data_IF_315921828524
#
_entry.id   IF_315921828524
#
_cell.length_a   1.000
_cell.length_b   1.000
_cell.length_c   1.000
_cell.angle_alpha   90.00
_cell.angle_beta   90.00
_cell.angle_gamma   90.00
#
_symmetry.space_group_name_H-M   'P 1'
#
loop_
_entity.id
_entity.type
_entity.pdbx_description
1 polymer ?
#
# COMPACT_ATOMS: atom_id res chain seq x y z
N UNK A 1 84.15 -36.40 -20.48
CA UNK A 1 82.47 -36.43 -19.92
C UNK A 1 81.87 -34.85 -19.53
N UNK A 2 80.63 -35.16 -20.12
CA UNK A 2 79.42 -34.21 -19.67
C UNK A 2 78.36 -34.19 -20.59
N UNK A 3 77.70 -34.81 -20.27
CA UNK A 3 76.36 -35.11 -21.31
C UNK A 3 75.66 -33.99 -20.82
N UNK A 4 74.82 -33.50 -22.36
CA UNK A 4 74.05 -32.38 -22.71
C UNK A 4 72.53 -32.99 -22.87
N UNK A 5 71.75 -33.15 -21.76
CA UNK A 5 70.29 -33.83 -22.17
C UNK A 5 69.37 -32.87 -22.53
N UNK A 6 69.05 -33.41 -24.01
CA UNK A 6 67.75 -32.39 -24.73
C UNK A 6 66.93 -32.68 -24.00
N UNK A 7 66.28 -31.19 -23.47
CA UNK A 7 64.61 -30.98 -23.20
C UNK A 7 63.93 -30.50 -24.16
N UNK A 8 63.13 -31.15 -24.90
CA UNK A 8 61.72 -30.94 -25.55
C UNK A 8 60.91 -30.28 -25.25
N UNK A 9 60.60 -28.98 -25.23
CA UNK A 9 59.87 -28.03 -25.06
C UNK A 9 58.20 -28.58 -26.00
N UNK A 10 57.33 -29.12 -24.65
CA UNK A 10 56.21 -29.55 -25.41
C UNK A 10 55.54 -27.85 -25.75
N UNK A 11 55.16 -28.03 -26.85
CA UNK A 11 54.28 -26.56 -27.68
C UNK A 11 53.14 -26.58 -26.83
N UNK A 12 52.97 -25.52 -26.29
CA UNK A 12 52.29 -25.00 -25.42
C UNK A 12 50.95 -24.54 -26.34
N UNK A 13 49.66 -24.46 -26.17
CA UNK A 13 48.73 -23.73 -26.73
C UNK A 13 48.36 -22.42 -26.16
N UNK A 14 48.06 -21.19 -27.29
CA UNK A 14 47.72 -19.86 -26.67
C UNK A 14 46.33 -20.40 -25.67
N UNK A 15 47.54 -19.15 -24.83
CA UNK A 15 45.86 -19.02 -23.83
C UNK A 15 44.46 -18.60 -23.73
N UNK A 16 44.49 -18.37 -24.97
CA UNK A 16 42.89 -17.89 -25.56
C UNK A 16 41.90 -19.13 -26.53
N UNK A 17 42.50 -20.36 -25.93
CA UNK A 17 42.41 -21.69 -26.63
C UNK A 17 41.79 -22.85 -25.24
N UNK A 18 40.60 -22.76 -24.97
CA UNK A 18 40.40 -23.79 -24.04
C UNK A 18 40.87 -25.44 -24.80
N UNK A 19 41.40 -26.28 -24.10
CA UNK A 19 42.21 -26.99 -24.04
C UNK A 19 42.80 -28.22 -23.21
N UNK A 20 41.49 -29.36 -23.53
CA UNK A 20 41.77 -30.63 -22.45
C UNK A 20 42.69 -31.27 -22.71
N UNK A 21 43.97 -31.30 -21.69
CA UNK A 21 45.30 -32.26 -21.52
C UNK A 21 45.03 -33.75 -21.93
N UNK A 22 43.63 -34.08 -21.01
CA UNK A 22 43.44 -35.60 -21.09
C UNK A 22 42.83 -36.63 -21.84
N UNK A 23 42.02 -35.49 -22.90
CA UNK A 23 41.41 -36.25 -23.74
C UNK A 23 41.50 -35.60 -24.35
N UNK A 24 42.75 -34.56 -25.29
CA UNK A 24 43.23 -33.99 -26.52
C UNK A 24 42.30 -33.38 -27.43
N UNK A 25 40.85 -32.67 -26.44
CA UNK A 25 40.03 -31.58 -27.37
C UNK A 25 40.16 -30.64 -26.96
N UNK A 26 39.66 -29.73 -27.76
CA UNK A 26 38.94 -28.73 -28.07
C UNK A 26 37.40 -28.47 -27.23
N UNK A 27 37.96 -27.87 -25.78
CA UNK A 27 36.23 -27.99 -25.71
C UNK A 27 35.55 -26.71 -25.55
N UNK A 28 35.68 -25.46 -25.81
CA UNK A 28 35.55 -23.84 -25.68
C UNK A 28 33.89 -23.99 -26.63
N UNK A 29 33.93 -25.03 -27.16
CA UNK A 29 32.19 -25.53 -27.48
C UNK A 29 30.77 -25.38 -26.37
N UNK A 30 31.89 -26.42 -25.48
CA UNK A 30 31.20 -27.19 -23.94
C UNK A 30 30.60 -26.36 -23.52
N UNK A 31 31.41 -25.33 -23.12
CA UNK A 31 31.32 -24.46 -21.65
C UNK A 31 30.25 -23.68 -22.02
N UNK A 32 29.43 -23.51 -20.81
CA UNK A 32 28.16 -22.39 -20.58
C UNK A 32 28.36 -20.93 -21.01
N UNK A 33 29.95 -20.17 -21.07
CA UNK A 33 30.21 -19.34 -21.31
C UNK A 33 31.15 -18.75 -21.55
N UNK A 34 31.60 -17.35 -22.05
CA UNK A 34 32.51 -17.40 -23.17
C UNK A 34 33.92 -17.47 -22.76
N UNK A 35 34.43 -17.87 -23.24
CA UNK A 35 35.98 -18.35 -23.42
C UNK A 35 36.59 -17.32 -24.53
N UNK A 36 36.43 -16.22 -24.96
CA UNK A 36 37.06 -15.68 -25.38
C UNK A 36 36.70 -14.24 -25.42
N UNK A 37 37.15 -13.60 -25.35
CA UNK A 37 36.63 -11.72 -25.32
C UNK A 37 35.71 -11.16 -26.25
N UNK A 38 35.46 -11.76 -27.74
CA UNK A 38 34.52 -11.63 -28.37
C UNK A 38 33.25 -13.05 -28.45
N UNK A 39 33.30 -13.28 -26.94
CA UNK A 39 32.10 -14.40 -26.39
C UNK A 39 30.66 -13.27 -25.98
N UNK A 40 29.76 -13.78 -25.86
CA UNK A 40 28.47 -13.41 -25.24
C UNK A 40 28.92 -12.90 -23.98
N UNK A 41 28.89 -11.48 -23.29
CA UNK A 41 29.25 -11.04 -22.19
C UNK A 41 27.73 -11.79 -21.51
N UNK A 42 27.54 -12.32 -20.13
CA UNK A 42 26.66 -12.90 -19.09
C UNK A 42 26.53 -11.41 -18.53
N UNK A 43 25.15 -10.42 -18.64
CA UNK A 43 25.10 -9.08 -18.26
C UNK A 43 24.09 -10.03 -17.26
N UNK A 44 24.81 -9.79 -15.71
CA UNK A 44 23.52 -9.57 -14.15
C UNK A 44 22.45 -8.60 -14.91
N UNK A 45 21.46 -8.58 -14.46
CA UNK A 45 20.35 -7.93 -15.03
C UNK A 45 20.61 -7.13 -13.35
N UNK A 46 20.09 -5.76 -13.96
CA UNK A 46 20.59 -4.98 -12.61
C UNK A 46 19.10 -5.36 -11.70
N UNK A 47 19.39 -6.15 -10.75
CA UNK A 47 18.02 -6.16 -9.40
C UNK A 47 17.67 -5.21 -8.78
N UNK A 48 18.53 -4.23 -8.70
CA UNK A 48 18.18 -2.92 -7.23
C UNK A 48 17.09 -2.00 -8.38
N UNK A 49 17.30 -1.91 -9.50
CA UNK A 49 16.20 -1.02 -10.25
C UNK A 49 14.76 -1.79 -10.01
N UNK A 50 14.76 -3.11 -10.06
CA UNK A 50 13.13 -3.62 -9.67
C UNK A 50 13.15 -3.45 -8.43
N UNK A 51 14.23 -3.64 -7.77
CA UNK A 51 13.80 -3.38 -5.80
C UNK A 51 13.11 -2.23 -5.32
N UNK A 52 14.17 -1.31 -6.30
CA UNK A 52 13.33 0.13 -5.76
C UNK A 52 11.96 0.69 -6.59
N UNK A 53 11.69 -0.20 -7.38
CA UNK A 53 10.39 0.28 -8.23
C UNK A 53 9.56 -0.43 -7.29
N UNK A 54 9.89 -1.56 -6.82
CA UNK A 54 8.60 -2.29 -5.62
C UNK A 54 8.52 -1.14 -4.16
N UNK A 55 9.80 -1.16 -3.84
CA UNK A 55 9.52 -0.49 -2.69
C UNK A 55 8.67 1.24 -2.52
N UNK A 56 9.29 1.89 -3.77
CA UNK A 56 8.31 2.79 -4.42
C UNK A 56 6.96 2.80 -4.56
N UNK A 57 6.70 1.49 -4.98
CA UNK A 57 5.33 0.78 -5.09
C UNK A 57 4.33 0.93 -3.71
N UNK A 58 4.66 -0.39 -3.05
CA UNK A 58 4.44 -0.37 -1.56
C UNK A 58 4.13 0.93 -0.76
N UNK A 59 5.26 1.72 -0.51
CA UNK A 59 5.22 2.82 0.24
C UNK A 59 4.16 4.24 -0.80
N UNK A 60 3.63 3.83 -1.51
CA UNK A 60 2.86 4.81 -2.16
C UNK A 60 1.09 4.19 -1.85
N UNK A 61 1.37 2.87 -2.22
CA UNK A 61 0.37 1.88 -1.74
C UNK A 61 -0.29 1.98 -0.03
N UNK A 62 0.85 2.06 1.02
CA UNK A 62 0.97 1.88 2.28
C UNK A 62 0.30 3.56 2.79
N UNK A 63 1.29 4.65 1.90
CA UNK A 63 0.58 6.20 1.82
C UNK A 63 -0.90 6.20 1.86
N UNK A 64 -1.19 5.49 0.57
CA UNK A 64 -2.71 5.74 0.60
C UNK A 64 -3.98 5.29 1.59
N UNK A 65 -3.52 4.08 1.82
CA UNK A 65 -4.02 3.03 3.02
C UNK A 65 -4.32 4.18 4.47
N UNK A 66 -3.17 4.63 4.74
CA UNK A 66 -2.86 5.35 5.89
C UNK A 66 -3.85 6.91 5.46
N UNK A 67 -4.02 7.54 4.35
CA UNK A 67 -4.98 8.74 4.51
C UNK A 67 -6.51 8.05 4.44
N UNK A 68 -6.17 7.11 3.76
CA UNK A 68 -8.24 6.48 3.90
C UNK A 68 -7.93 5.95 5.03
N UNK A 69 -7.32 5.52 6.11
CA UNK A 69 -7.82 5.28 7.38
C UNK A 69 -7.72 6.59 8.31
N UNK A 70 -7.02 7.46 8.36
CA UNK A 70 -7.18 8.67 8.60
C UNK A 70 -8.66 9.47 8.57
N UNK A 71 -9.03 9.42 7.05
CA UNK A 71 -10.49 9.58 6.74
C UNK A 71 -11.56 9.08 7.40
N UNK A 72 -11.40 7.55 7.54
CA UNK A 72 -12.53 7.04 8.37
C UNK A 72 -12.68 7.25 9.65
N UNK A 73 -11.35 7.67 10.48
CA UNK A 73 -10.87 7.95 11.78
C UNK A 73 -11.80 9.04 11.99
N UNK A 74 -11.39 10.31 11.13
CA UNK A 74 -12.09 11.24 11.60
C UNK A 74 -13.49 11.41 11.25
N UNK A 75 -14.01 10.54 10.19
CA UNK A 75 -15.38 10.51 10.45
C UNK A 75 -16.04 9.65 11.26
N UNK A 76 -15.61 8.70 11.71
CA UNK A 76 -16.26 7.93 13.09
C UNK A 76 -16.15 9.21 14.07
N UNK A 77 -15.06 9.93 14.45
CA UNK A 77 -14.90 10.60 15.69
C UNK A 77 -16.44 11.62 15.34
N UNK A 78 -16.68 12.38 14.05
CA UNK A 78 -17.94 12.86 14.10
C UNK A 78 -18.78 12.60 14.13
N UNK A 79 -19.21 11.04 13.73
CA UNK A 79 -20.48 10.25 13.81
C UNK A 79 -20.50 9.88 15.36
N UNK A 80 -19.47 9.47 16.36
CA UNK A 80 -19.33 9.41 17.35
C UNK A 80 -19.75 10.97 18.52
N UNK A 81 -19.34 12.19 18.06
CA UNK A 81 -20.02 13.49 18.62
C UNK A 81 -21.21 13.60 18.33
N UNK A 82 -21.69 13.83 17.64
CA UNK A 82 -23.13 13.63 16.75
C UNK A 82 -23.74 12.95 17.86
N UNK A 83 -23.65 11.90 17.86
CA UNK A 83 -24.36 10.51 18.33
C UNK A 83 -24.31 11.33 19.93
N UNK A 84 -23.11 11.01 20.48
CA UNK A 84 -23.47 12.20 22.04
C UNK A 84 -24.40 13.20 22.12
N UNK A 85 -24.23 13.78 21.14
CA UNK A 85 -24.54 15.28 21.15
C UNK A 85 -26.14 14.95 21.01
N UNK A 86 -26.94 14.11 19.99
CA UNK A 86 -28.74 13.69 19.91
C UNK A 86 -28.62 12.90 21.10
N UNK A 87 -28.00 12.43 21.96
CA UNK A 87 -28.34 11.47 22.83
C UNK A 87 -28.32 11.95 24.11
N UNK A 88 -27.49 13.41 24.20
CA UNK A 88 -27.79 14.28 25.31
C UNK A 88 -28.75 14.74 25.36
N UNK A 89 -29.53 15.42 24.05
CA UNK A 89 -30.42 16.06 23.92
C UNK A 89 -31.41 15.66 24.48
N UNK A 90 -32.82 16.34 25.05
CA UNK A 90 -34.05 15.75 25.59
C UNK A 90 -35.20 15.09 24.67
N UNK A 91 -35.82 14.19 25.04
CA UNK A 91 -36.85 14.13 23.77
C UNK A 91 -37.95 13.10 24.76
N UNK A 92 -39.03 12.65 24.22
CA UNK A 92 -40.16 12.45 24.88
C UNK A 92 -40.94 10.86 23.78
N UNK A 93 -40.21 10.50 22.65
CA UNK A 93 -40.59 9.79 21.69
C UNK A 93 -39.77 8.20 21.84
N UNK A 94 -39.61 7.48 21.09
CA UNK A 94 -38.82 6.30 20.86
C UNK A 94 -38.36 6.47 19.58
N UNK A 95 -37.29 6.88 19.09
CA UNK A 95 -36.66 6.90 17.59
C UNK A 95 -36.53 5.65 17.08
N UNK A 96 -37.28 6.05 15.81
CA UNK A 96 -37.05 4.90 14.81
C UNK A 96 -35.82 4.36 14.12
N UNK A 97 -34.91 3.74 13.80
CA UNK A 97 -34.16 3.23 12.48
C UNK A 97 -34.71 4.16 11.31
N UNK A 98 -33.67 4.48 10.80
CA UNK A 98 -34.21 4.93 8.93
C UNK A 98 -34.54 6.56 9.08
N UNK A 99 -35.17 7.02 10.05
CA UNK A 99 -35.75 8.50 10.24
C UNK A 99 -34.95 9.46 10.44
N UNK A 100 -35.78 10.58 10.10
CA UNK A 100 -35.07 11.70 10.23
C UNK A 100 -35.25 12.81 11.08
N UNK A 101 -34.89 13.12 12.28
CA UNK A 101 -34.69 14.30 13.41
C UNK A 101 -34.05 15.14 13.43
N UNK A 102 -35.04 16.51 14.11
CA UNK A 102 -34.32 17.84 13.83
C UNK A 102 -34.22 18.15 15.33
N UNK A 103 -32.53 18.26 15.49
CA UNK A 103 -32.05 19.04 16.75
C UNK A 103 -32.31 20.33 16.77
N UNK A 104 -32.66 20.62 17.89
CA UNK A 104 -32.91 22.15 18.20
C UNK A 104 -32.48 23.18 19.50
N UNK A 105 -32.21 24.25 19.70
CA UNK A 105 -31.68 24.54 20.63
C UNK A 105 -32.44 25.15 22.04
N UNK A 106 -32.21 24.51 22.63
CA UNK A 106 -33.04 24.93 24.10
C UNK A 106 -32.37 26.02 24.98
N UNK A 107 -33.24 26.48 25.75
CA UNK A 107 -32.57 27.65 26.70
C UNK A 107 -32.01 27.07 28.47
N UNK A 108 -32.05 25.66 28.45
CA UNK A 108 -31.43 24.74 29.44
C UNK A 108 -30.61 23.84 28.81
N UNK A 109 -31.36 22.85 28.15
CA UNK A 109 -30.75 21.49 27.29
C UNK A 109 -31.25 21.48 25.91
N UNK A 110 -30.73 21.36 25.09
CA UNK A 110 -30.96 20.82 23.68
C UNK A 110 -32.51 19.89 23.44
N UNK A 111 -32.64 20.18 22.45
CA UNK A 111 -34.58 19.29 22.18
C UNK A 111 -34.08 18.41 20.89
N UNK A 112 -34.65 17.45 20.81
CA UNK A 112 -34.73 16.08 19.69
C UNK A 112 -36.46 16.47 19.13
N UNK A 113 -36.64 16.64 18.15
CA UNK A 113 -38.00 16.73 17.37
C UNK A 113 -38.21 16.50 16.44
N UNK A 114 -39.23 15.79 16.23
CA UNK A 114 -39.84 14.74 14.87
C UNK A 114 -40.11 15.62 13.36
N UNK A 115 -40.67 17.06 14.10
CA UNK A 115 -40.51 18.46 13.08
C UNK A 115 -39.67 19.40 12.75
N UNK A 116 -40.08 19.20 11.24
CA UNK A 116 -39.25 20.26 10.35
C UNK A 116 -39.20 21.53 10.69
N UNK A 117 -37.82 22.00 10.66
CA UNK A 117 -37.34 23.52 10.98
C UNK A 117 -38.19 24.83 10.66
N UNK A 118 -38.95 23.94 9.22
CA UNK A 118 -39.71 25.34 8.38
C UNK A 118 -41.38 25.42 8.94
N UNK A 119 -41.70 24.59 9.85
CA UNK A 119 -42.50 24.42 10.67
C UNK A 119 -42.82 25.62 12.02
N UNK A 120 -41.40 25.04 12.48
CA UNK A 120 -41.21 25.73 13.78
C UNK A 120 -39.85 26.29 14.06
N UNK A 121 -40.56 27.83 14.35
CA UNK A 121 -39.37 29.06 14.37
C UNK A 121 -39.05 28.79 15.60
N UNK A 122 -37.78 27.87 15.91
CA UNK A 122 -37.07 27.34 16.49
C UNK A 122 -35.51 27.71 16.37
N UNK A 123 -34.62 27.80 16.76
CA UNK A 123 -33.31 27.50 16.59
C UNK A 123 -32.72 26.38 16.15
N UNK A 124 -32.98 26.03 14.81
CA UNK A 124 -32.13 24.91 14.35
C UNK A 124 -30.90 24.69 14.83
N UNK A 125 -30.25 23.30 14.83
CA UNK A 125 -29.17 23.15 14.86
C UNK A 125 -28.74 21.86 13.90
N UNK A 126 -29.54 21.20 13.12
CA UNK A 126 -28.74 20.15 12.61
C UNK A 126 -30.15 19.01 12.54
N UNK A 127 -30.48 18.47 11.05
CA UNK A 127 -30.70 17.24 10.73
C UNK A 127 -29.98 16.29 11.24
N UNK A 128 -30.49 14.87 12.07
CA UNK A 128 -29.81 13.75 12.06
C UNK A 128 -30.78 12.64 11.86
N UNK A 129 -30.40 11.52 11.25
CA UNK A 129 -30.85 10.38 10.66
C UNK A 129 -30.31 9.17 11.81
N UNK A 130 -31.09 8.20 12.53
CA UNK A 130 -31.13 7.19 13.30
C UNK A 130 -30.41 6.25 12.19
N UNK A 131 -29.21 5.95 12.23
CA UNK A 131 -28.82 4.44 11.41
C UNK A 131 -29.25 3.32 12.03
N UNK A 132 -28.98 2.10 10.82
CA UNK A 132 -29.34 0.98 11.51
C UNK A 132 -28.48 0.22 12.82
N UNK A 133 -27.06 1.08 13.24
CA UNK A 133 -26.34 0.53 14.56
C UNK A 133 -26.71 1.61 15.59
N UNK A 134 -28.00 2.09 15.56
CA UNK A 134 -28.29 3.24 16.58
C UNK A 134 -27.13 4.39 16.73
N UNK A 135 -26.67 4.83 15.54
CA UNK A 135 -25.77 5.95 15.67
C UNK A 135 -26.54 7.16 14.76
N UNK A 136 -26.34 8.02 15.03
CA UNK A 136 -26.38 9.68 14.64
C UNK A 136 -25.61 9.73 13.21
N UNK A 137 -25.92 10.56 12.63
CA UNK A 137 -25.67 10.27 10.78
C UNK A 137 -25.57 12.24 10.69
N UNK A 138 -24.91 12.99 10.61
CA UNK A 138 -26.01 14.38 10.46
C UNK A 138 -25.90 14.14 8.35
N UNK A 139 -27.62 14.76 8.30
CA UNK A 139 -28.38 14.87 6.95
C UNK A 139 -28.14 16.50 6.84
N UNK A 140 -27.53 16.74 5.37
CA UNK A 140 -27.97 17.97 4.85
C UNK A 140 -29.73 18.32 4.63
N UNK A 141 -30.21 19.10 5.11
CA UNK A 141 -31.44 19.64 5.17
C UNK A 141 -31.53 20.83 4.92
#
# INVERSE_FOLDING_TARGET
>A
MYLCKKFELKKKTPDSIVWDEEQREYIARLLPYASKASGPIIKVPNVDAFKQKGVKKVSKQLQTELEELKGKIQDFVKTASNTQKVYAAKFKFEPLVGETYFLYKGEKEDYLSLIAPDQWKKKFLGAYRLSSEYKWENVEW
#
